data_IF_020885544669
#
_entry.id   IF_020885544669
#
_cell.length_a   1.000
_cell.length_b   1.000
_cell.length_c   1.000
_cell.angle_alpha   90.00
_cell.angle_beta   90.00
_cell.angle_gamma   90.00
#
_symmetry.space_group_name_H-M   'P 1'
#
loop_
_entity.id
_entity.type
_entity.pdbx_description
1 polymer ?
#
# COMPACT_ATOMS: atom_id res chain seq x y z
N UNK A 1 -9.08 20.23 -12.58
CA UNK A 1 -7.65 21.15 -13.58
C UNK A 1 -8.07 19.98 -14.72
N UNK A 2 -8.14 19.99 -15.79
CA UNK A 2 -8.05 19.43 -17.13
C UNK A 2 -6.74 20.18 -18.29
N UNK A 3 -6.74 19.54 -19.29
CA UNK A 3 -5.73 19.85 -19.93
C UNK A 3 -6.04 21.77 -20.51
N UNK A 4 -6.95 21.90 -20.76
CA UNK A 4 -7.48 23.57 -21.34
C UNK A 4 -8.18 24.84 -20.11
N UNK A 5 -8.82 23.64 -19.01
CA UNK A 5 -9.12 24.75 -17.84
C UNK A 5 -8.76 24.45 -16.50
N UNK A 6 -9.15 25.55 -15.65
CA UNK A 6 -9.28 24.89 -14.11
C UNK A 6 -10.30 25.89 -13.52
N UNK A 7 -11.23 24.77 -12.59
CA UNK A 7 -12.35 25.09 -11.96
C UNK A 7 -12.24 24.96 -10.46
N UNK A 8 -12.47 26.37 -10.15
CA UNK A 8 -12.25 26.00 -8.66
C UNK A 8 -13.69 25.72 -7.58
N UNK A 9 -14.21 25.13 -6.21
CA UNK A 9 -15.56 25.23 -5.88
C UNK A 9 -14.86 25.51 -4.47
N UNK A 10 -15.58 25.83 -3.88
CA UNK A 10 -15.82 26.48 -1.86
C UNK A 10 -16.24 24.94 -1.68
N UNK A 11 -15.67 24.25 -1.11
CA UNK A 11 -15.77 23.18 0.33
C UNK A 11 -16.64 23.72 1.46
N UNK A 12 -16.91 22.54 2.41
CA UNK A 12 -17.04 23.25 3.67
C UNK A 12 -15.64 23.42 4.52
N UNK A 13 -15.95 23.64 5.82
CA UNK A 13 -14.49 24.16 6.86
C UNK A 13 -13.54 22.53 6.79
N UNK A 14 -12.06 22.24 6.51
CA UNK A 14 -11.43 21.14 6.77
C UNK A 14 -11.59 20.22 7.81
N UNK A 15 -12.37 21.01 8.97
CA UNK A 15 -12.64 20.18 10.30
C UNK A 15 -13.86 19.52 10.16
N UNK A 16 -14.74 19.85 9.54
CA UNK A 16 -15.96 18.83 8.61
C UNK A 16 -15.62 18.43 7.53
N UNK A 17 -14.80 18.18 6.62
CA UNK A 17 -14.32 17.16 6.00
C UNK A 17 -13.17 16.30 6.36
N UNK A 18 -13.02 16.74 7.44
CA UNK A 18 -11.95 15.80 8.35
C UNK A 18 -12.61 14.65 8.93
N UNK A 19 -13.53 15.11 9.88
CA UNK A 19 -14.70 14.19 10.17
C UNK A 19 -16.09 13.11 9.86
N UNK A 20 -16.12 13.99 8.58
CA UNK A 20 -17.01 12.67 7.78
C UNK A 20 -15.74 11.83 7.18
N UNK A 21 -14.79 12.01 6.20
CA UNK A 21 -13.76 11.33 5.62
C UNK A 21 -13.40 10.44 6.66
N UNK A 22 -13.07 10.63 7.82
CA UNK A 22 -12.39 9.85 9.32
C UNK A 22 -13.92 8.45 9.35
N UNK A 23 -15.31 9.24 9.88
CA UNK A 23 -16.38 8.26 9.41
C UNK A 23 -16.51 7.07 8.95
N UNK A 24 -15.94 7.17 7.08
CA UNK A 24 -16.12 6.79 5.91
C UNK A 24 -14.83 5.61 6.31
N UNK A 25 -13.84 6.08 6.79
CA UNK A 25 -12.77 5.38 6.53
C UNK A 25 -12.94 3.93 7.67
N UNK A 26 -13.47 5.03 8.84
CA UNK A 26 -13.77 3.67 10.22
C UNK A 26 -14.70 2.82 9.67
N UNK A 27 -15.78 2.96 8.86
CA UNK A 27 -16.83 2.50 8.39
C UNK A 27 -16.48 1.34 7.53
N UNK A 28 -15.54 1.73 6.78
CA UNK A 28 -14.49 0.75 5.32
C UNK A 28 -13.68 -0.67 6.30
N UNK A 29 -13.11 -0.01 7.32
CA UNK A 29 -12.02 -0.55 7.97
C UNK A 29 -12.92 -1.18 9.20
N UNK A 30 -13.75 -1.05 9.79
CA UNK A 30 -14.22 -1.93 10.91
C UNK A 30 -14.67 -3.24 10.56
N UNK A 31 -14.26 -4.62 11.57
CA UNK A 31 -14.55 -5.51 11.35
C UNK A 31 -16.11 -5.92 10.78
N UNK A 32 -16.92 -4.88 11.61
CA UNK A 32 -18.68 -5.16 11.52
C UNK A 32 -19.20 -4.23 9.77
N UNK A 33 -17.91 -3.99 9.75
CA UNK A 33 -18.29 -3.27 8.12
C UNK A 33 -18.65 -4.72 7.13
N UNK A 34 -18.24 -5.63 6.96
CA UNK A 34 -18.49 -6.94 6.11
C UNK A 34 -19.52 -7.14 6.60
N UNK A 35 -20.55 -7.15 7.38
CA UNK A 35 -21.65 -7.37 7.87
C UNK A 35 -22.72 -6.65 7.83
N UNK A 36 -22.23 -5.00 7.61
CA UNK A 36 -23.16 -3.53 7.90
C UNK A 36 -23.07 -2.99 6.30
N UNK A 37 -23.64 -3.44 5.36
CA UNK A 37 -23.45 -2.75 3.96
C UNK A 37 -23.76 -0.97 4.01
N UNK A 38 -24.84 -0.90 4.91
CA UNK A 38 -25.77 0.23 4.62
C UNK A 38 -25.21 1.14 5.37
N UNK A 39 -24.58 0.99 6.79
CA UNK A 39 -23.19 1.80 7.18
C UNK A 39 -22.18 2.63 6.24
N UNK A 40 -21.75 1.68 5.52
CA UNK A 40 -20.59 2.06 4.64
C UNK A 40 -21.16 2.67 3.82
N UNK A 41 -22.41 2.65 3.16
CA UNK A 41 -22.91 3.13 2.20
C UNK A 41 -23.34 4.45 2.59
N UNK A 42 -24.33 4.81 3.67
CA UNK A 42 -24.49 5.89 4.53
C UNK A 42 -23.10 7.04 4.75
N UNK A 43 -22.05 6.42 5.29
CA UNK A 43 -20.99 6.68 5.05
C UNK A 43 -20.07 7.43 3.85
N UNK A 44 -19.79 6.55 3.02
CA UNK A 44 -20.00 6.92 2.03
C UNK A 44 -20.67 8.29 0.66
N UNK A 45 -21.75 7.96 0.80
CA UNK A 45 -23.15 8.91 0.43
C UNK A 45 -22.05 10.53 1.16
N UNK A 46 -22.40 10.39 2.16
CA UNK A 46 -21.95 11.88 3.12
C UNK A 46 -20.50 12.66 2.58
N UNK A 47 -19.36 11.76 2.28
CA UNK A 47 -18.35 12.32 1.66
C UNK A 47 -18.18 12.63 0.16
N UNK A 48 -19.12 11.76 -0.44
CA UNK A 48 -19.38 12.05 -1.78
C UNK A 48 -20.13 13.15 -2.46
N UNK A 49 -20.95 13.26 -1.54
CA UNK A 49 -21.86 14.78 -1.64
C UNK A 49 -20.89 15.66 -1.48
N UNK A 50 -19.57 15.96 -0.25
CA UNK A 50 -18.97 16.98 -0.51
C UNK A 50 -18.05 17.14 -1.54
N UNK A 51 -17.23 16.32 -1.52
CA UNK A 51 -16.23 16.17 -2.55
C UNK A 51 -16.27 15.81 -3.73
N UNK A 52 -17.57 15.34 -4.03
CA UNK A 52 -17.21 14.94 -6.04
C UNK A 52 -18.65 15.32 -5.84
N UNK A 53 -19.70 15.67 -5.56
CA UNK A 53 -20.87 16.51 -6.18
C UNK A 53 -20.53 17.70 -6.75
N UNK A 54 -19.81 18.40 -6.42
CA UNK A 54 -19.46 19.86 -6.85
C UNK A 54 -18.43 19.28 -8.42
N UNK A 55 -18.08 18.61 -8.41
CA UNK A 55 -17.23 17.98 -9.86
C UNK A 55 -17.84 16.89 -10.78
N UNK A 56 -19.01 16.24 -10.31
CA UNK A 56 -19.64 15.28 -11.05
C UNK A 56 -19.70 15.53 -12.26
N UNK A 57 -20.07 16.59 -12.92
CA UNK A 57 -20.51 16.60 -14.28
C UNK A 57 -19.44 17.22 -14.76
N UNK A 58 -18.20 17.13 -14.33
CA UNK A 58 -17.07 17.44 -15.34
C UNK A 58 -15.95 16.09 -15.10
N UNK A 59 -16.51 14.85 -14.63
CA UNK A 59 -15.59 13.69 -14.40
C UNK A 59 -15.64 13.14 -15.71
N UNK A 60 -17.16 12.50 -16.74
CA UNK A 60 -17.21 11.81 -17.01
C UNK A 60 -16.89 10.64 -17.51
N UNK A 61 -15.66 9.87 -18.12
CA UNK A 61 -14.72 8.54 -18.05
C UNK A 61 -13.28 9.07 -18.14
N UNK A 62 -12.68 9.87 -17.17
CA UNK A 62 -11.71 10.28 -17.86
C UNK A 62 -10.67 9.73 -16.16
N UNK A 63 -9.36 9.13 -16.63
CA UNK A 63 -8.67 9.03 -15.71
C UNK A 63 -8.10 10.46 -14.30
N UNK A 64 -8.45 9.94 -12.81
CA UNK A 64 -8.67 10.98 -11.91
C UNK A 64 -7.27 10.79 -11.28
N UNK A 65 -6.64 12.01 -11.61
CA UNK A 65 -5.50 12.10 -10.45
C UNK A 65 -5.69 13.19 -9.45
N UNK A 66 -5.46 12.29 -8.32
CA UNK A 66 -5.84 13.04 -6.95
C UNK A 66 -5.00 13.56 -6.24
N UNK A 67 -4.52 15.06 -5.77
CA UNK A 67 -4.11 15.60 -5.12
C UNK A 67 -4.85 15.70 -3.98
N UNK A 68 -4.60 14.60 -2.96
CA UNK A 68 -5.25 15.03 -1.45
C UNK A 68 -4.49 15.62 -0.66
N UNK A 69 -5.04 16.51 0.52
CA UNK A 69 -4.48 17.63 1.50
C UNK A 69 -4.93 16.35 2.61
N UNK A 70 -4.27 16.63 3.92
CA UNK A 70 -4.39 15.82 5.17
C UNK A 70 -4.65 14.77 5.22
N UNK A 71 -6.56 14.48 5.79
CA UNK A 71 -7.07 13.42 5.95
C UNK A 71 -7.47 12.46 4.40
N UNK A 72 -7.84 13.26 3.59
CA UNK A 72 -7.98 13.00 2.25
C UNK A 72 -6.55 12.31 1.28
N UNK A 73 -5.31 12.01 1.80
CA UNK A 73 -4.63 10.82 1.30
C UNK A 73 -4.95 9.28 2.14
N UNK A 74 -5.53 9.70 2.51
CA UNK A 74 -5.96 8.46 3.44
C UNK A 74 -7.28 7.74 2.85
N UNK A 75 -8.40 8.59 2.09
CA UNK A 75 -9.45 8.55 1.49
C UNK A 75 -9.31 7.52 0.31
N UNK A 76 -10.19 5.98 0.38
CA UNK A 76 -10.08 5.12 -0.22
C UNK A 76 -10.93 5.84 -1.78
N UNK A 77 -10.75 6.38 -2.65
CA UNK A 77 -11.23 7.29 -3.51
C UNK A 77 -11.85 5.94 -4.69
N UNK A 78 -11.48 4.92 -4.44
CA UNK A 78 -11.85 4.12 -5.33
C UNK A 78 -13.03 3.50 -5.17
N UNK A 79 -13.46 3.32 -3.63
CA UNK A 79 -14.65 3.05 -3.24
C UNK A 79 -15.77 4.51 -2.80
N UNK A 80 -15.29 5.36 -3.30
CA UNK A 80 -16.95 6.23 -3.47
C UNK A 80 -17.65 5.91 -4.74
N UNK A 81 -18.41 6.85 -4.91
CA UNK A 81 -19.58 6.82 -5.52
C UNK A 81 -20.32 8.05 -5.44
N UNK A 82 -20.25 8.27 -7.70
CA UNK A 82 -20.83 9.46 -7.92
C UNK A 82 -22.28 9.45 -7.08
N UNK A 83 -22.73 11.01 -6.72
CA UNK A 83 -23.54 11.20 -5.97
C UNK A 83 -24.92 11.20 -7.32
N UNK A 84 -25.66 10.64 -6.91
CA UNK A 84 -27.29 10.57 -8.00
C UNK A 84 -26.88 9.39 -8.76
N UNK A 85 -25.92 8.57 -9.24
CA UNK A 85 -25.81 7.90 -9.82
C UNK A 85 -25.89 6.00 -9.35
N UNK A 86 -27.43 5.36 -9.52
CA UNK A 86 -27.71 4.68 -8.97
C UNK A 86 -27.67 3.23 -9.90
N UNK A 87 -27.37 2.15 -9.29
CA UNK A 87 -27.61 1.11 -10.46
C UNK A 87 -28.48 -0.11 -9.72
N UNK A 88 -28.74 -1.23 -10.36
CA UNK A 88 -29.31 -2.43 -10.06
C UNK A 88 -28.90 -2.82 -8.34
N UNK A 89 -27.17 -2.77 -8.03
CA UNK A 89 -27.23 -3.30 -6.64
C UNK A 89 -26.65 -2.21 -5.71
N UNK A 90 -27.25 -1.25 -5.69
CA UNK A 90 -26.43 -0.35 -5.13
C UNK A 90 -25.97 1.04 -5.90
N UNK A 91 -25.27 1.66 -6.09
CA UNK A 91 -24.56 3.27 -6.29
C UNK A 91 -22.79 2.88 -6.56
N UNK A 92 -22.60 2.07 -7.55
CA UNK A 92 -21.51 1.95 -7.70
C UNK A 92 -20.20 2.63 -7.56
N UNK A 93 -19.05 2.13 -7.48
CA UNK A 93 -18.13 2.78 -6.57
C UNK A 93 -17.37 3.46 -7.96
N UNK A 94 -16.66 4.64 -7.45
CA UNK A 94 -15.81 5.34 -8.63
C UNK A 94 -15.33 4.62 -9.80
N UNK A 95 -14.19 3.40 -9.03
CA UNK A 95 -13.40 2.79 -9.90
C UNK A 95 -13.86 2.09 -11.21
N UNK A 96 -15.30 2.05 -11.20
CA UNK A 96 -15.96 1.16 -12.16
C UNK A 96 -16.63 2.30 -13.60
N UNK A 97 -16.45 3.87 -13.88
CA UNK A 97 -15.74 4.40 -14.45
C UNK A 97 -14.14 4.90 -15.01
N UNK A 98 -14.03 5.00 -13.66
CA UNK A 98 -12.53 5.90 -13.38
C UNK A 98 -10.92 4.91 -13.37
N UNK A 99 -10.52 5.11 -13.82
CA UNK A 99 -8.68 4.78 -13.45
C UNK A 99 -8.41 5.60 -12.20
N UNK A 100 -8.00 5.77 -10.60
CA UNK A 100 -7.82 6.05 -9.99
C UNK A 100 -6.33 6.25 -9.76
N UNK A 101 -5.71 7.43 -9.67
CA UNK A 101 -4.20 7.51 -9.32
C UNK A 101 -3.81 8.75 -8.27
N UNK A 102 -3.14 8.25 -6.87
CA UNK A 102 -3.09 9.86 -6.53
C UNK A 102 -1.32 10.20 -6.34
N UNK A 103 -1.39 11.38 -6.39
CA UNK A 103 0.28 11.65 -6.17
C UNK A 103 0.17 12.77 -4.94
N UNK A 104 1.37 13.27 -4.40
CA UNK A 104 1.86 13.71 -3.61
C UNK A 104 1.65 14.85 -3.70
N UNK A 105 1.95 15.69 -4.84
CA UNK A 105 1.66 16.81 -5.49
C UNK A 105 1.59 16.61 -6.76
N UNK A 106 1.28 18.28 -7.46
CA UNK A 106 1.03 18.12 -8.94
C UNK A 106 2.41 18.12 -10.03
N UNK A 107 3.28 18.96 -8.90
CA UNK A 107 4.59 19.14 -9.26
C UNK A 107 5.82 17.74 -9.31
N UNK A 108 5.35 16.73 -8.45
CA UNK A 108 5.84 15.59 -8.18
C UNK A 108 6.19 14.58 -9.42
N UNK A 109 5.18 14.91 -10.38
CA UNK A 109 5.15 13.73 -11.68
C UNK A 109 5.89 14.27 -12.76
N UNK A 110 6.34 15.87 -12.28
CA UNK A 110 7.25 16.62 -13.90
C UNK A 110 8.62 15.84 -13.60
N UNK A 111 8.81 16.08 -12.10
CA UNK A 111 10.05 15.48 -11.47
C UNK A 111 10.00 13.87 -11.52
N UNK A 112 9.15 13.26 -11.65
CA UNK A 112 9.30 11.79 -11.86
C UNK A 112 9.59 11.22 -13.32
N UNK A 113 9.19 12.20 -14.12
CA UNK A 113 9.03 11.85 -15.73
C UNK A 113 10.44 12.41 -16.18
N UNK A 114 11.05 13.69 -15.58
CA UNK A 114 12.26 14.05 -15.63
C UNK A 114 13.49 13.06 -15.08
N UNK A 115 13.16 12.38 -13.93
CA UNK A 115 14.73 11.24 -13.48
C UNK A 115 14.35 10.37 -14.04
N UNK A 116 13.02 9.90 -14.36
CA UNK A 116 12.65 9.05 -15.41
C UNK A 116 13.83 8.81 -16.94
N UNK A 117 13.20 10.04 -17.46
CA UNK A 117 14.26 9.57 -18.90
C UNK A 117 16.19 10.19 -18.75
N UNK A 118 16.42 10.92 -17.45
CA UNK A 118 17.93 10.55 -17.12
C UNK A 118 18.27 9.05 -16.48
N UNK A 119 17.71 8.49 -16.27
CA UNK A 119 17.96 6.96 -15.64
C UNK A 119 18.59 5.59 -16.46
N UNK A 120 19.42 4.99 -16.15
CA UNK A 120 19.79 3.94 -16.87
C UNK A 120 18.57 3.05 -16.43
N UNK A 121 18.32 2.55 -17.47
CA UNK A 121 16.64 1.25 -17.39
C UNK A 121 17.53 0.15 -16.60
N UNK A 122 16.77 -0.61 -15.35
CA UNK A 122 17.10 -2.10 -14.53
C UNK A 122 17.45 -2.91 -15.52
N UNK A 123 17.93 -4.08 -15.75
CA UNK A 123 18.28 -4.87 -16.51
C UNK A 123 17.66 -6.46 -16.33
N UNK A 124 16.78 -6.23 -14.84
CA UNK A 124 16.48 -6.90 -13.75
C UNK A 124 14.63 -6.48 -13.68
N UNK A 125 14.09 -7.67 -14.04
CA UNK A 125 12.50 -7.59 -13.82
C UNK A 125 12.12 -7.62 -12.77
N UNK A 126 11.91 -8.04 -11.81
CA UNK A 126 11.39 -8.36 -10.16
C UNK A 126 12.56 -8.70 -8.75
N UNK A 127 12.10 -7.98 -8.17
CA UNK A 127 12.52 -8.62 -6.57
C UNK A 127 11.29 -8.39 -5.85
N UNK A 128 11.52 -10.13 -4.99
CA UNK A 128 10.68 -10.09 -3.77
C UNK A 128 10.94 -10.25 -2.63
N UNK A 129 10.71 -9.41 -1.80
CA UNK A 129 10.86 -9.62 -0.53
C UNK A 129 9.96 -10.26 -0.10
N UNK A 130 9.23 -11.56 0.75
CA UNK A 130 8.39 -12.00 1.38
C UNK A 130 8.51 -13.10 2.50
N UNK A 131 7.18 -12.92 3.65
CA UNK A 131 7.56 -13.84 4.22
C UNK A 131 8.66 -14.30 5.18
N UNK A 132 9.35 -12.88 5.95
CA UNK A 132 10.00 -12.58 7.22
C UNK A 132 9.69 -13.64 8.26
N UNK A 133 11.28 -13.93 9.06
CA UNK A 133 10.74 -14.25 10.19
C UNK A 133 11.15 -13.33 11.65
N UNK A 134 9.62 -13.12 12.02
CA UNK A 134 9.43 -12.20 12.96
C UNK A 134 9.76 -12.49 14.31
N UNK A 135 9.97 -13.32 14.88
CA UNK A 135 10.02 -14.40 15.95
C UNK A 135 10.87 -15.23 16.39
N UNK A 136 11.55 -15.60 17.98
CA UNK A 136 12.56 -16.75 17.90
C UNK A 136 11.94 -18.15 18.05
N UNK A 137 10.71 -17.91 18.14
CA UNK A 137 9.53 -18.70 18.27
C UNK A 137 8.88 -19.35 17.01
N UNK A 138 9.82 -18.95 15.88
CA UNK A 138 9.22 -19.23 14.58
C UNK A 138 9.42 -20.75 14.35
N UNK A 139 8.06 -21.69 13.81
CA UNK A 139 8.61 -23.23 13.77
C UNK A 139 10.07 -23.11 12.42
N UNK A 140 10.26 -22.33 11.76
CA UNK A 140 11.56 -22.39 10.99
C UNK A 140 12.86 -22.41 11.86
N UNK A 141 12.55 -22.23 13.16
CA UNK A 141 13.84 -22.38 14.10
C UNK A 141 14.20 -23.30 14.98
N UNK A 142 13.23 -24.52 14.44
CA UNK A 142 12.76 -25.41 15.57
C UNK A 142 14.70 -26.40 15.86
N UNK A 143 15.62 -26.19 15.28
CA UNK A 143 16.83 -26.59 15.16
C UNK A 143 17.59 -25.82 16.09
N UNK A 144 17.36 -24.81 16.26
CA UNK A 144 17.89 -23.40 17.07
C UNK A 144 18.10 -23.49 19.04
N UNK A 145 19.32 -23.34 19.45
CA UNK A 145 19.52 -23.66 20.48
C UNK A 145 19.11 -22.80 21.47
N UNK A 146 18.80 -21.75 21.00
CA UNK A 146 19.02 -19.91 20.85
C UNK A 146 17.77 -19.62 21.96
N UNK A 147 17.76 -19.40 23.25
CA UNK A 147 16.71 -18.77 24.34
C UNK A 147 16.99 -17.62 23.83
N UNK A 148 16.60 -16.80 22.94
CA UNK A 148 16.08 -16.08 22.13
C UNK A 148 14.81 -14.53 22.86
N UNK A 149 14.91 -13.86 23.87
CA UNK A 149 13.42 -13.44 24.43
C UNK A 149 13.13 -12.13 23.67
N UNK A 150 12.27 -12.25 23.79
CA UNK A 150 11.50 -10.98 22.46
C UNK A 150 11.84 -9.44 23.06
N UNK A 151 12.67 -9.63 24.48
CA UNK A 151 13.07 -8.35 24.49
C UNK A 151 14.50 -8.15 23.84
N UNK A 152 14.95 -9.07 23.44
CA UNK A 152 16.19 -8.87 22.61
C UNK A 152 16.02 -8.59 21.70
N UNK A 153 14.52 -9.05 20.82
CA UNK A 153 14.53 -8.67 19.59
C UNK A 153 13.97 -7.21 19.35
N UNK A 154 13.93 -6.75 20.14
CA UNK A 154 13.11 -5.16 20.60
C UNK A 154 14.29 -4.55 21.10
N UNK A 155 14.94 -4.78 21.63
CA UNK A 155 16.49 -3.87 21.77
C UNK A 155 17.56 -3.72 20.64
N UNK A 156 17.45 -4.97 19.94
CA UNK A 156 18.52 -5.06 18.51
C UNK A 156 17.40 -3.68 17.57
N UNK A 157 15.98 -3.56 17.69
CA UNK A 157 14.97 -2.94 17.09
C UNK A 157 14.34 -1.85 17.56
N UNK A 158 15.49 -0.53 18.10
CA UNK A 158 15.10 0.46 18.96
C UNK A 158 13.60 1.20 17.72
N UNK A 159 12.76 1.68 18.83
CA UNK A 159 11.40 2.09 18.01
C UNK A 159 10.59 1.30 17.69
N UNK A 160 10.73 0.16 17.48
CA UNK A 160 9.42 -0.99 17.45
C UNK A 160 8.71 -0.64 19.02
N UNK A 161 9.28 -1.07 20.17
CA UNK A 161 8.65 -0.85 21.28
C UNK A 161 7.69 0.79 21.42
N UNK A 162 8.13 1.91 20.84
CA UNK A 162 7.80 3.23 20.80
C UNK A 162 6.55 3.43 20.01
N UNK A 163 6.99 2.76 18.67
CA UNK A 163 5.95 2.49 17.67
C UNK A 163 4.67 1.85 18.19
N UNK A 164 4.88 0.53 18.75
CA UNK A 164 3.47 -0.33 19.62
C UNK A 164 2.76 0.44 20.58
N UNK A 165 2.96 1.27 20.85
CA UNK A 165 2.08 2.03 21.91
C UNK A 165 2.10 1.29 23.16
N UNK A 166 1.25 1.23 24.24
CA UNK A 166 0.99 0.42 25.34
C UNK A 166 0.42 -1.16 25.23
N UNK A 167 0.43 -1.51 24.16
CA UNK A 167 0.02 -2.95 23.04
C UNK A 167 0.84 -3.47 22.53
N UNK A 168 1.40 -4.72 23.73
CA UNK A 168 2.55 -5.64 23.18
C UNK A 168 2.32 -6.70 21.84
N UNK A 169 1.52 -5.67 20.27
CA UNK A 169 1.43 -6.34 19.47
C UNK A 169 2.92 -6.91 19.01
N UNK A 170 2.52 -8.34 19.07
CA UNK A 170 3.57 -9.27 17.96
C UNK A 170 2.98 -9.18 16.62
N UNK A 171 4.75 -9.30 15.85
CA UNK A 171 3.80 -9.52 14.24
C UNK A 171 3.74 -11.13 14.31
N UNK A 172 2.71 -11.48 14.08
CA UNK A 172 2.01 -12.52 13.22
C UNK A 172 3.19 -13.15 12.19
N UNK A 173 2.97 -14.25 11.76
CA UNK A 173 3.49 -14.93 10.41
C UNK A 173 2.16 -14.56 9.31
N UNK A 174 2.62 -13.60 8.04
CA UNK A 174 1.72 -13.46 7.47
C UNK A 174 1.63 -14.80 6.39
N UNK A 175 1.10 -15.62 6.54
CA UNK A 175 0.65 -17.31 5.93
C UNK A 175 0.69 -16.87 4.61
N UNK A 176 -0.20 -16.02 4.07
CA UNK A 176 0.05 -16.08 2.89
C UNK A 176 0.63 -15.17 1.73
N UNK A 177 1.39 -14.47 2.48
CA UNK A 177 2.84 -13.93 1.58
C UNK A 177 3.90 -14.25 1.21
N UNK A 178 3.88 -16.10 1.43
CA UNK A 178 4.65 -16.78 0.55
C UNK A 178 4.05 -17.01 -0.67
N UNK A 179 2.54 -17.53 -0.56
CA UNK A 179 1.88 -17.67 -1.78
C UNK A 179 1.57 -16.88 -2.60
N UNK A 180 2.00 -15.81 -2.50
CA UNK A 180 1.55 -14.68 -3.10
C UNK A 180 3.20 -14.33 -3.82
N UNK A 181 3.73 -14.37 -3.30
CA UNK A 181 5.76 -14.31 -3.89
C UNK A 181 5.63 -15.66 -4.94
N UNK A 182 4.94 -17.02 -5.04
CA UNK A 182 4.93 -18.05 -5.55
C UNK A 182 4.23 -18.06 -6.61
N UNK A 183 3.20 -17.46 -6.63
CA UNK A 183 2.07 -16.62 -8.06
C UNK A 183 3.00 -16.04 -8.36
N UNK A 184 3.42 -14.60 -8.11
CA UNK A 184 3.93 -13.41 -8.72
C UNK A 184 5.04 -14.05 -9.37
N UNK A 185 6.17 -14.57 -8.75
CA UNK A 185 7.53 -15.23 -9.56
C UNK A 185 6.97 -15.92 -11.07
N UNK A 186 6.41 -16.79 -10.88
CA UNK A 186 6.27 -17.71 -12.02
C UNK A 186 5.96 -16.87 -13.21
N UNK A 187 5.15 -15.60 -12.72
CA UNK A 187 4.54 -14.88 -14.30
C UNK A 187 6.40 -14.54 -14.62
N UNK A 188 6.89 -14.02 -13.97
CA UNK A 188 8.73 -13.56 -14.52
C UNK A 188 9.64 -14.76 -15.18
N UNK A 189 10.80 -14.72 -16.30
CA UNK A 189 11.75 -15.63 -16.15
C UNK A 189 12.62 -15.61 -15.17
N UNK A 190 13.18 -17.19 -14.89
CA UNK A 190 14.11 -17.10 -13.76
C UNK A 190 15.33 -16.37 -13.65
N UNK A 191 15.79 -16.05 -15.09
CA UNK A 191 16.97 -15.18 -15.06
C UNK A 191 16.93 -13.78 -14.74
N UNK A 192 15.35 -13.05 -14.60
CA UNK A 192 15.42 -11.75 -14.14
C UNK A 192 14.98 -11.61 -13.12
N UNK A 193 14.52 -12.69 -12.17
CA UNK A 193 13.91 -12.43 -11.05
C UNK A 193 14.52 -12.91 -9.84
N UNK A 194 14.32 -12.19 -8.62
CA UNK A 194 14.93 -12.82 -7.12
C UNK A 194 13.75 -13.01 -6.04
N UNK A 195 13.61 -13.71 -5.52
CA UNK A 195 13.10 -14.06 -4.75
C UNK A 195 14.13 -13.98 -3.11
N UNK A 196 13.55 -13.55 -2.48
CA UNK A 196 14.26 -13.49 -0.86
C UNK A 196 12.81 -13.98 -0.11
N UNK A 197 13.43 -15.15 1.11
CA UNK A 197 12.40 -15.48 1.83
C UNK A 197 12.94 -15.36 2.96
N UNK A 198 11.64 -15.88 4.11
CA UNK A 198 12.63 -16.38 5.46
C UNK A 198 13.36 -15.58 5.73
N UNK A 199 14.55 -15.74 6.15
CA UNK A 199 15.80 -15.11 7.08
C UNK A 199 16.64 -14.31 5.68
N UNK A 200 16.25 -14.48 4.72
CA UNK A 200 17.05 -13.64 3.52
C UNK A 200 16.36 -12.66 2.98
N UNK A 201 14.49 -12.77 3.63
CA UNK A 201 13.62 -11.43 3.68
C UNK A 201 14.39 -10.56 4.47
N UNK A 202 15.39 -10.16 4.39
CA UNK A 202 16.24 -9.29 5.99
C UNK A 202 16.75 -7.69 5.41
N UNK A 203 16.61 -6.10 6.61
CA UNK A 203 16.79 -5.67 6.30
C UNK A 203 18.48 -5.23 4.83
N UNK A 204 19.57 -6.15 5.40
CA UNK A 204 20.20 -5.91 4.99
C UNK A 204 20.30 -6.21 3.21
N UNK A 205 19.17 -7.35 3.03
CA UNK A 205 18.65 -7.61 1.59
C UNK A 205 18.03 -5.87 1.24
N UNK A 206 17.39 -5.99 1.90
CA UNK A 206 16.07 -4.84 1.76
C UNK A 206 16.89 -3.65 1.10
N UNK A 207 18.28 -3.18 1.78
CA UNK A 207 18.57 -2.29 1.43
C UNK A 207 20.58 -2.39 0.42
N UNK A 208 20.27 -3.55 -0.06
CA UNK A 208 21.36 -3.64 -1.16
C UNK A 208 21.20 -3.23 -1.97
N UNK A 209 22.49 -2.56 -2.34
CA UNK A 209 22.48 -1.86 -4.06
C UNK A 209 22.20 -2.54 -5.26
N UNK A 210 21.87 -4.00 -4.99
CA UNK A 210 21.71 -5.24 -5.73
C UNK A 210 20.28 -4.31 -6.35
N UNK A 211 19.44 -4.42 -5.36
CA UNK A 211 17.86 -3.63 -5.61
C UNK A 211 17.33 -2.67 -7.17
N UNK A 212 18.97 -1.63 -7.05
CA UNK A 212 18.75 -0.87 -7.85
C UNK A 212 18.53 -1.18 -9.41
N UNK A 213 18.71 -2.31 -9.59
CA UNK A 213 18.79 -3.52 -11.05
C UNK A 213 17.62 -3.74 -11.39
N UNK A 214 16.34 -3.76 -10.60
CA UNK A 214 14.77 -3.99 -10.61
C UNK A 214 13.91 -3.42 -11.50
N UNK A 215 13.10 -3.72 -12.11
CA UNK A 215 12.00 -3.20 -12.54
C UNK A 215 10.98 -2.95 -11.28
N UNK A 216 10.51 -4.28 -10.90
CA UNK A 216 9.84 -4.03 -9.65
C UNK A 216 9.88 -4.52 -8.54
N UNK A 217 10.22 -3.57 -7.49
CA UNK A 217 10.16 -3.99 -6.08
C UNK A 217 9.29 -5.10 -5.68
N UNK A 218 8.85 -5.76 -4.82
CA UNK A 218 7.71 -6.16 -4.01
C UNK A 218 8.00 -7.07 -2.76
N UNK A 219 7.51 -6.03 -1.63
CA UNK A 219 7.49 -6.48 -0.70
C UNK A 219 6.10 -6.69 0.12
N UNK A 220 5.97 -8.21 0.71
CA UNK A 220 5.23 -8.67 1.09
C UNK A 220 5.72 -8.98 2.41
N UNK A 221 5.29 -8.29 3.61
CA UNK A 221 5.64 -8.02 5.12
C UNK A 221 4.90 -7.11 5.83
N UNK A 222 4.95 -6.90 6.96
CA UNK A 222 4.19 -6.26 8.02
C UNK A 222 4.88 -4.76 7.25
N UNK A 223 4.24 -3.71 7.00
CA UNK A 223 4.25 -2.04 7.20
C UNK A 223 4.04 -1.38 8.48
N UNK A 224 4.51 -0.60 8.93
CA UNK A 224 4.16 0.00 9.96
C UNK A 224 4.27 1.35 9.65
N UNK A 225 3.22 2.34 10.18
CA UNK A 225 2.74 3.89 9.85
C UNK A 225 2.96 4.60 11.24
N UNK A 226 3.97 5.28 11.86
CA UNK A 226 3.49 6.03 13.31
C UNK A 226 2.84 7.31 12.61
N UNK A 227 2.09 7.83 13.21
CA UNK A 227 1.38 9.25 12.94
C UNK A 227 2.14 10.07 13.77
N UNK A 228 2.27 10.04 14.53
CA UNK A 228 3.04 10.95 16.01
C UNK A 228 4.67 11.15 15.75
N UNK A 229 5.05 10.24 15.07
CA UNK A 229 6.32 10.04 14.93
C UNK A 229 6.72 9.56 13.55
N UNK A 230 6.39 9.62 12.03
CA UNK A 230 6.44 9.57 11.12
C UNK A 230 7.68 8.91 10.26
N UNK A 231 9.14 9.26 11.47
CA UNK A 231 9.97 8.65 11.11
C UNK A 231 10.43 7.81 11.31
N UNK A 232 9.36 7.31 12.35
CA UNK A 232 9.64 5.54 12.90
C UNK A 232 8.82 5.00 11.80
N UNK A 233 8.16 5.72 11.15
CA UNK A 233 7.51 4.73 10.00
C UNK A 233 8.51 3.60 9.04
N UNK A 234 7.95 2.74 8.68
CA UNK A 234 8.96 1.59 8.06
C UNK A 234 7.96 0.51 7.61
N UNK A 235 9.07 -0.72 7.04
CA UNK A 235 8.73 -1.80 6.60
C UNK A 235 9.36 -2.79 7.73
N UNK A 236 8.57 -4.21 8.20
CA UNK A 236 9.02 -4.99 9.06
C UNK A 236 10.14 -6.27 8.01
N UNK A 237 11.26 -6.07 8.51
CA UNK A 237 12.25 -7.52 7.19
C UNK A 237 12.15 -8.41 8.75
N UNK A 238 12.85 -9.40 8.41
CA UNK A 238 13.35 -10.50 9.76
C UNK A 238 14.03 -10.17 10.51
N UNK A 239 13.15 -10.32 11.85
CA UNK A 239 13.91 -9.32 13.02
C UNK A 239 15.05 -10.86 13.86
N UNK A 240 14.83 -12.14 13.30
CA UNK A 240 16.31 -12.95 13.97
C UNK A 240 16.62 -13.60 13.06
N UNK A 241 17.78 -14.30 13.07
CA UNK A 241 19.01 -14.81 12.22
C UNK A 241 18.83 -16.74 11.99
N UNK A 242 18.91 -17.38 11.62
CA UNK A 242 19.15 -18.60 11.07
C UNK A 242 19.48 -19.44 12.93
N UNK A 243 19.74 -18.48 13.05
CA UNK A 243 20.39 -19.25 14.64
C UNK A 243 19.28 -18.90 15.65
N UNK A 244 18.54 -17.85 15.41
CA UNK A 244 17.33 -17.18 16.61
C UNK A 244 17.96 -16.29 16.91
N UNK A 245 19.64 -15.13 16.80
CA UNK A 245 20.12 -14.26 17.06
C UNK A 245 19.08 -13.39 16.57
N UNK A 246 18.77 -12.08 17.48
CA UNK A 246 18.19 -10.98 17.43
C UNK A 246 18.97 -10.30 15.90
N UNK A 247 17.79 -9.47 15.02
CA UNK A 247 18.37 -8.63 14.12
C UNK A 247 17.93 -6.87 13.89
N UNK A 248 18.69 -6.25 13.62
CA UNK A 248 18.07 -5.20 13.37
C UNK A 248 17.07 -5.17 11.74
N UNK A 249 15.89 -5.81 11.86
CA UNK A 249 15.04 -6.05 11.11
C UNK A 249 14.34 -5.12 10.17
N UNK A 250 14.13 -3.51 11.14
CA UNK A 250 12.96 -2.49 11.00
C UNK A 250 13.58 -1.37 9.53
N UNK A 251 13.32 -1.72 8.65
CA UNK A 251 13.60 -0.70 7.75
C UNK A 251 12.78 0.48 7.39
N UNK A 252 13.57 1.32 8.04
CA UNK A 252 12.87 2.71 8.42
C UNK A 252 12.71 3.60 7.54
N UNK A 253 11.91 4.43 7.41
CA UNK A 253 11.52 5.64 6.43
C UNK A 253 13.17 6.54 5.88
N UNK A 254 14.10 6.73 6.95
CA UNK A 254 15.13 7.12 6.73
C UNK A 254 16.20 6.61 5.84
N UNK A 255 16.03 4.52 6.08
CA UNK A 255 16.99 3.92 5.11
C UNK A 255 15.82 4.09 4.19
N UNK A 256 14.98 4.09 3.75
CA UNK A 256 14.16 4.40 2.40
C UNK A 256 14.66 5.50 1.79
N UNK A 257 14.76 6.75 2.53
CA UNK A 257 15.08 7.51 1.66
C UNK A 257 16.62 7.29 1.16
N UNK A 258 17.64 6.60 1.61
CA UNK A 258 19.09 6.39 1.85
C UNK A 258 19.26 5.49 0.10
N UNK A 259 18.09 5.31 -0.05
CA UNK A 259 17.97 3.77 -0.56
C UNK A 259 18.20 4.42 -2.64
N UNK A 260 18.81 3.93 -3.70
CA UNK A 260 18.93 4.23 -4.91
C UNK A 260 18.44 3.40 -5.73
N UNK A 261 17.18 3.23 -6.09
CA UNK A 261 16.28 2.45 -6.81
C UNK A 261 16.21 3.43 -8.48
N UNK A 262 16.05 2.30 -9.55
CA UNK A 262 15.73 2.45 -10.78
C UNK A 262 14.31 2.12 -11.32
N UNK A 263 13.52 1.50 -10.01
CA UNK A 263 12.46 0.65 -10.04
C UNK A 263 11.84 1.52 -11.02
N UNK A 264 10.66 1.19 -12.20
CA UNK A 264 9.30 1.55 -12.21
C UNK A 264 8.13 1.50 -11.49
N UNK A 265 8.33 0.47 -10.78
CA UNK A 265 7.16 0.11 -9.21
C UNK A 265 7.93 -0.54 -7.97
N UNK A 266 7.29 0.17 -7.53
CA UNK A 266 7.63 -0.64 -5.78
C UNK A 266 5.79 -1.27 -5.65
N UNK A 267 6.04 -2.26 -4.34
CA UNK A 267 4.58 -2.73 -4.23
C UNK A 267 4.94 -2.93 -2.83
N UNK A 268 4.34 -2.17 -1.93
CA UNK A 268 4.25 -2.64 -0.29
C UNK A 268 3.15 -3.58 -0.34
N UNK A 269 2.73 -4.46 -0.47
CA UNK A 269 1.84 -5.90 0.19
C UNK A 269 1.33 -5.76 1.70
N UNK A 270 2.16 -5.08 2.01
CA UNK A 270 2.26 -4.92 3.52
C UNK A 270 0.85 -4.36 3.87
N UNK A 271 0.37 -4.93 4.86
CA UNK A 271 -1.05 -4.46 5.45
C UNK A 271 -0.41 -3.77 7.02
N UNK A 272 -0.80 -1.93 6.98
CA UNK A 272 -1.05 -0.80 7.67
C UNK A 272 -0.47 -1.83 8.85
N UNK A 273 -0.15 -2.75 10.01
CA UNK A 273 -0.58 -2.51 11.58
C UNK A 273 -0.06 -0.98 11.86
N UNK A 274 -1.09 -0.39 11.91
CA UNK A 274 -1.11 0.93 12.77
C UNK A 274 -1.74 1.00 14.39
N UNK A 275 -1.04 0.88 15.02
CA UNK A 275 -0.87 0.88 16.15
C UNK A 275 -1.32 2.46 16.58
N UNK A 276 -2.52 2.33 16.74
CA UNK A 276 -3.10 3.87 17.01
C UNK A 276 -4.47 4.21 16.41
N UNK A 277 -5.14 4.80 17.05
CA UNK A 277 -6.78 5.55 16.75
C UNK A 277 -6.50 6.51 16.17
N UNK A 278 -5.40 7.21 16.24
CA UNK A 278 -5.43 8.47 15.72
C UNK A 278 -4.54 8.59 14.14
N UNK A 279 -4.71 8.33 13.09
CA UNK A 279 -4.47 8.62 11.98
C UNK A 279 -4.42 10.04 11.72
N UNK A 280 -3.39 10.66 11.98
CA UNK A 280 -2.70 11.99 11.22
C UNK A 280 -1.47 12.08 10.38
N UNK A 281 -2.18 11.40 9.64
CA UNK A 281 -1.81 11.44 7.80
C UNK A 281 -0.49 11.42 7.55
N UNK A 282 0.74 11.01 8.54
CA UNK A 282 1.95 11.38 7.73
C UNK A 282 2.69 10.31 7.31
N UNK A 283 2.74 9.19 8.28
CA UNK A 283 3.26 8.01 8.03
C UNK A 283 3.49 6.58 6.73
N UNK A 284 2.42 6.73 6.19
CA UNK A 284 2.44 6.36 4.95
C UNK A 284 2.60 7.30 3.68
N UNK A 285 2.51 8.55 3.74
CA UNK A 285 2.54 9.16 2.77
C UNK A 285 4.16 9.13 2.71
N UNK A 286 4.96 9.37 3.67
CA UNK A 286 6.12 9.48 4.37
C UNK A 286 6.78 8.22 3.55
N UNK A 287 6.16 6.86 3.44
CA UNK A 287 6.85 5.96 3.16
C UNK A 287 6.59 5.76 1.61
N UNK A 288 5.66 6.33 0.99
CA UNK A 288 5.74 6.66 -0.49
C UNK A 288 6.15 7.93 -0.97
N UNK A 289 6.89 8.36 -0.65
CA UNK A 289 7.28 10.01 -0.96
C UNK A 289 8.65 9.48 -0.84
N UNK A 290 8.98 8.72 0.73
CA UNK A 290 10.54 8.13 0.77
C UNK A 290 10.78 7.10 -0.80
N UNK A 291 9.79 6.43 -1.22
CA UNK A 291 10.10 5.35 -2.52
C UNK A 291 10.66 6.36 -3.46
N UNK A 292 9.32 7.10 -3.36
CA UNK A 292 9.78 7.93 -4.78
C UNK A 292 11.39 9.10 -5.35
N UNK A 293 11.45 9.53 -4.03
CA UNK A 293 12.59 10.14 -3.21
C UNK A 293 13.77 9.19 -3.67
N UNK A 294 13.80 7.94 -3.34
CA UNK A 294 14.63 6.62 -3.91
C UNK A 294 14.77 6.52 -4.96
N UNK A 295 13.84 6.94 -6.17
CA UNK A 295 14.11 6.31 -7.43
C UNK A 295 12.67 5.86 -8.03
N UNK A 296 11.72 5.39 -6.98
CA UNK A 296 10.97 5.04 -7.63
C UNK A 296 9.48 5.47 -8.93
N UNK A 297 8.91 5.36 -9.59
CA UNK A 297 8.61 6.04 -10.39
C UNK A 297 6.86 5.93 -9.75
N UNK A 298 6.65 5.17 -9.34
CA UNK A 298 5.35 4.71 -8.69
C UNK A 298 5.20 3.79 -7.42
N UNK A 299 4.17 3.78 -6.80
CA UNK A 299 4.00 2.77 -5.51
C UNK A 299 2.74 2.31 -5.34
N UNK A 300 2.53 1.36 -5.51
CA UNK A 300 1.35 0.49 -5.01
C UNK A 300 1.46 0.23 -3.24
N UNK A 301 0.65 0.82 -2.71
CA UNK A 301 0.57 0.71 -1.31
C UNK A 301 -1.23 0.47 -0.46
N UNK A 302 -1.36 0.18 0.53
CA UNK A 302 -2.66 -0.05 1.25
C UNK A 302 -2.23 1.09 2.25
N UNK A 303 -4.15 1.58 2.54
CA UNK A 303 -4.23 2.23 3.41
C UNK A 303 -4.68 1.88 4.71
N UNK A 304 -5.02 0.65 4.98
CA UNK A 304 -5.10 -0.04 6.05
C UNK A 304 -4.66 -1.58 6.72
N UNK A 305 -5.41 -2.17 7.17
CA UNK A 305 -4.43 -3.49 7.42
C UNK A 305 -5.59 -4.67 6.71
N UNK A 306 -5.43 -5.12 5.83
CA UNK A 306 -5.76 -5.91 4.79
C UNK A 306 -6.26 -7.49 5.01
N UNK A 307 -6.91 -8.42 4.45
CA UNK A 307 -7.07 -9.59 4.72
C UNK A 307 -5.88 -10.51 3.93
N UNK A 308 -5.05 -10.96 4.52
CA UNK A 308 -4.31 -11.63 3.83
C UNK A 308 -4.10 -12.86 2.74
N UNK A 309 -5.72 -13.38 2.76
CA UNK A 309 -5.83 -14.16 1.49
C UNK A 309 -6.64 -13.22 0.23
N UNK A 310 -6.99 -12.41 1.04
CA UNK A 310 -7.69 -11.30 -0.05
C UNK A 310 -6.75 -10.44 -0.72
N UNK A 311 -5.05 -10.21 -0.07
CA UNK A 311 -4.57 -9.21 -1.00
C UNK A 311 -3.84 -9.94 -1.46
N UNK A 312 -3.14 -11.40 -0.87
CA UNK A 312 -2.53 -12.27 -2.41
C UNK A 312 -3.54 -12.87 -3.71
N UNK A 313 -4.51 -12.96 -3.47
CA UNK A 313 -5.70 -12.75 -4.70
C UNK A 313 -5.79 -11.50 -5.97
N UNK A 314 -5.65 -10.32 -4.69
CA UNK A 314 -5.34 -8.76 -5.51
C UNK A 314 -4.32 -8.78 -6.40
N UNK A 315 -3.09 -9.41 -5.46
CA UNK A 315 -1.89 -8.91 -6.13
C UNK A 315 -1.89 -10.13 -7.41
N UNK A 316 -2.48 -11.15 -7.24
CA UNK A 316 -2.09 -12.29 -7.98
C UNK A 316 -2.72 -11.54 -9.47
N UNK A 317 -4.27 -10.87 -9.53
CA UNK A 317 -4.50 -10.46 -10.48
C UNK A 317 -4.13 -9.47 -10.87
N UNK A 318 -3.51 -8.59 -10.06
CA UNK A 318 -2.59 -7.30 -10.68
C UNK A 318 -1.58 -7.55 -11.79
N UNK A 319 -1.08 -8.45 -10.95
CA UNK A 319 0.44 -8.94 -11.86
C UNK A 319 0.35 -9.58 -13.11
N UNK A 320 -0.94 -10.46 -12.78
CA UNK A 320 -1.38 -10.96 -14.13
C UNK A 320 -2.03 -9.88 -15.13
N UNK A 321 -2.78 -8.81 -14.85
CA UNK A 321 -3.22 -8.07 -15.63
C UNK A 321 -2.02 -6.98 -16.13
N UNK A 322 -1.01 -7.07 -15.89
CA UNK A 322 0.13 -6.46 -16.17
C UNK A 322 1.02 -7.01 -17.39
N UNK A 323 1.18 -8.16 -16.70
CA UNK A 323 2.31 -8.89 -17.52
C UNK A 323 1.49 -9.84 -18.59
N UNK A 324 0.36 -10.62 -18.28
CA UNK A 324 -0.36 -11.21 -19.33
C UNK A 324 -1.54 -10.54 -20.18
N UNK A 325 -1.93 -9.54 -19.63
CA UNK A 325 -3.09 -8.25 -20.46
C UNK A 325 -2.31 -6.94 -20.70
N UNK A 326 -1.12 -7.21 -20.68
CA UNK A 326 -0.18 -5.80 -21.31
C UNK A 326 -0.88 -4.19 -20.46
N UNK A 327 -1.16 -4.65 -19.43
CA UNK A 327 -2.30 -3.24 -18.55
C UNK A 327 -0.93 -2.31 -18.17
N UNK A 328 -1.29 -0.85 -18.15
CA UNK A 328 -0.54 -0.40 -16.98
C UNK A 328 -0.82 -0.83 -15.93
N UNK A 329 -0.10 -0.17 -14.84
CA UNK A 329 -0.32 -0.38 -13.53
C UNK A 329 -1.34 0.29 -12.85
N UNK A 330 -1.67 1.20 -12.93
CA UNK A 330 -3.13 1.98 -12.77
C UNK A 330 -4.19 0.76 -13.33
N UNK A 331 -4.21 0.91 -14.30
CA UNK A 331 -5.37 0.04 -15.65
C UNK A 331 -4.96 -1.71 -15.02
N UNK A 332 -4.67 -1.89 -14.22
CA UNK A 332 -3.97 -3.31 -13.87
C UNK A 332 -4.39 -3.32 -12.55
N UNK A 333 -4.33 -2.68 -11.53
CA UNK A 333 -4.51 -2.41 -10.04
C UNK A 333 -6.39 -2.06 -10.68
N UNK A 334 -6.65 -1.14 -11.14
CA UNK A 334 -8.16 -1.41 -10.83
C UNK A 334 -9.34 -2.41 -11.75
N UNK A 335 -8.54 -3.40 -12.57
CA UNK A 335 -9.18 -4.80 -13.05
C UNK A 335 -8.68 -5.32 -11.79
N UNK A 336 -7.58 -5.41 -11.31
CA UNK A 336 -7.92 -6.28 -9.82
C UNK A 336 -9.18 -6.08 -8.96
N UNK A 337 -9.14 -4.97 -9.07
CA UNK A 337 -9.83 -4.17 -7.47
C UNK A 337 -11.40 -4.48 -8.21
N UNK A 338 -11.93 -4.50 -9.04
CA UNK A 338 -13.05 -4.41 -9.93
C UNK A 338 -13.60 -5.98 -9.94
N UNK A 339 -12.67 -7.03 -10.01
CA UNK A 339 -12.77 -8.35 -10.01
C UNK A 339 -12.91 -8.84 -8.89
N UNK A 340 -12.74 -8.43 -7.65
CA UNK A 340 -12.92 -8.61 -6.38
C UNK A 340 -14.16 -7.73 -6.02
N UNK A 341 -14.62 -6.70 -6.53
CA UNK A 341 -15.57 -6.13 -6.40
C UNK A 341 -16.94 -6.89 -7.09
N UNK A 342 -16.55 -7.52 -8.24
CA UNK A 342 -17.94 -8.77 -8.23
C UNK A 342 -18.08 -9.83 -7.67
N UNK A 343 -17.15 -10.56 -7.07
CA UNK A 343 -17.15 -11.35 -6.32
C UNK A 343 -17.85 -11.40 -5.12
N UNK A 344 -18.88 -12.25 -4.53
CA UNK A 344 -19.59 -11.91 -3.41
C UNK A 344 -19.03 -11.90 -1.81
N UNK A 345 -17.62 -12.95 -2.20
CA UNK A 345 -16.64 -13.20 -0.71
C UNK A 345 -15.66 -12.01 -0.83
N UNK A 346 -15.33 -11.04 -1.66
CA UNK A 346 -14.55 -10.19 -2.00
C UNK A 346 -15.31 -8.67 -2.28
N UNK A 347 -16.37 -8.67 -2.31
CA UNK A 347 -17.47 -7.34 -2.65
C UNK A 347 -17.53 -6.00 -1.90
N UNK A 348 -16.82 -6.47 -0.47
CA UNK A 348 -16.32 -5.38 0.39
C UNK A 348 -15.61 -4.66 0.09
N UNK A 349 -15.77 -3.29 0.42
CA UNK A 349 -14.91 -2.21 0.06
C UNK A 349 -13.36 -2.35 1.00
N UNK A 350 -13.43 -3.49 1.77
CA UNK A 350 -12.63 -3.70 2.83
C UNK A 350 -11.42 -4.41 2.12
N UNK A 351 -11.78 -5.36 1.12
CA UNK A 351 -10.40 -6.50 1.03
C UNK A 351 -10.32 -5.64 0.04
N UNK A 352 -10.70 -4.83 -1.58
CA UNK A 352 -10.12 -4.29 -2.47
C UNK A 352 -9.75 -2.74 -2.55
N UNK A 353 -10.52 -1.99 -1.89
CA UNK A 353 -10.02 -0.33 -1.74
C UNK A 353 -9.22 0.35 -1.20
N UNK A 354 -8.71 -0.94 -0.51
CA UNK A 354 -7.17 -0.39 0.57
C UNK A 354 -5.81 -0.35 -0.31
N UNK A 355 -6.26 -0.75 -1.70
CA UNK A 355 -4.78 -0.34 -2.28
C UNK A 355 -4.82 0.38 -3.37
N UNK A 356 -4.02 1.72 -3.26
CA UNK A 356 -3.67 2.41 -4.24
C UNK A 356 -2.52 2.64 -4.98
N UNK A 357 -2.67 3.50 -6.20
CA UNK A 357 -1.50 3.08 -6.85
C UNK A 357 -1.34 4.72 -6.67
N UNK A 358 -0.19 5.17 -6.37
CA UNK A 358 0.69 7.11 -6.04
C UNK A 358 1.92 6.81 -7.08
N UNK A 359 2.05 8.31 -8.17
CA UNK A 359 3.18 8.16 -9.18
C UNK A 359 2.65 8.21 -10.47
N UNK A 360 3.63 8.47 -11.30
CA UNK A 360 3.51 7.97 -12.77
C UNK A 360 2.53 6.92 -13.11
N UNK A 361 1.33 7.56 -14.01
CA UNK A 361 0.58 6.10 -14.76
C UNK A 361 0.70 5.38 -15.62
N UNK A 362 1.63 6.49 -16.12
CA UNK A 362 1.80 5.56 -17.77
C UNK A 362 2.72 4.10 -17.58
#
# INVERSE_FOLDING_TARGET
>A
VTKTSITSYELPKAADIETIAKNFRTAVTAPSSRDNPDQVAKANDAISQIILQPVAAQLGQKRLLIVGDGVLNYLPFAALSLPGKSGENGNPPLIVDHEIVLLPSASTLGILRQNYNDRQPPNRSLAILADPVFSANDERLKNSSSATTQQAVESANPGLSRSRGDNNAQFNRLNFTRQESQIIQALFPASSRTESLDFEASRATATSSNLSQYKIIHFATHGFANSDHPELSGIVMSLVDEKGNPLNGFLRLTDIFNLKLAADLVVLSACQTGLGQNIQGEGLVGLTRGFMYAGAQRVVVSLWTVDDEGTAILMSSFYQGMLQKGLTPAAALRAAQLEMWKQEKWKSPYYWAAFTLQGEWR
#
